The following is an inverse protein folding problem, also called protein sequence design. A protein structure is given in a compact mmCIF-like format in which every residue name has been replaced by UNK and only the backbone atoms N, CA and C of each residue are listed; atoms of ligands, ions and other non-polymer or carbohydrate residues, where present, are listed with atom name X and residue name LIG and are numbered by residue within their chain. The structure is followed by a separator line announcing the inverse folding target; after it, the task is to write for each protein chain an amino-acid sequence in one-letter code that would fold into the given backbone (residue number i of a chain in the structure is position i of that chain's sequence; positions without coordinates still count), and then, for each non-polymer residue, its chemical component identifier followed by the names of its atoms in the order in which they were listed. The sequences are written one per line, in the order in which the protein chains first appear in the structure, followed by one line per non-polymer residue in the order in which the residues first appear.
data_IF_546929451173
#
_entry.id   IF_546929451173
#
_cell.length_a   1.000
_cell.length_b   1.000
_cell.length_c   1.000
_cell.angle_alpha   90.00
_cell.angle_beta   90.00
_cell.angle_gamma   90.00
#
_symmetry.space_group_name_H-M   'P 1'
#
loop_
_entity.id
_entity.type
_entity.pdbx_description
1 polymer ?
#
# COMPACT_ATOMS: atom_id res chain seq x y z
N UNK A 1 -2.00 -62.23 13.22
CA UNK A 1 -0.79 -61.41 14.02
C UNK A 1 -0.71 -62.00 15.59
N UNK A 2 -0.07 -62.57 16.47
CA UNK A 2 0.20 -62.89 17.95
C UNK A 2 -0.34 -61.57 18.80
N UNK A 3 -0.88 -61.43 19.96
CA UNK A 3 -0.97 -60.50 20.68
C UNK A 3 0.11 -59.86 21.52
N UNK A 4 1.70 -60.55 21.25
CA UNK A 4 3.04 -60.25 21.36
C UNK A 4 3.40 -59.20 20.33
N UNK A 5 3.56 -59.59 18.83
CA UNK A 5 3.82 -58.57 18.33
C UNK A 5 2.63 -56.84 18.41
N UNK A 6 1.51 -57.00 18.75
CA UNK A 6 1.28 -56.43 18.59
C UNK A 6 0.89 -55.10 20.04
N UNK A 7 1.47 -55.80 21.07
CA UNK A 7 1.89 -55.23 22.43
C UNK A 7 2.92 -54.52 22.25
N UNK A 8 4.58 -55.03 21.54
CA UNK A 8 6.03 -55.26 21.28
C UNK A 8 5.61 -53.80 19.91
N UNK A 9 5.10 -53.77 19.26
CA UNK A 9 4.74 -52.65 18.79
C UNK A 9 3.84 -51.48 19.11
N UNK A 10 3.29 -51.21 20.23
CA UNK A 10 2.97 -50.63 20.78
C UNK A 10 3.48 -50.07 21.67
N UNK A 11 4.42 -50.66 22.39
CA UNK A 11 5.48 -50.35 23.31
C UNK A 11 6.70 -49.36 22.87
N UNK A 12 6.84 -49.93 20.78
CA UNK A 12 7.85 -49.07 20.29
C UNK A 12 7.43 -47.45 19.87
N UNK A 13 6.25 -47.87 19.59
CA UNK A 13 5.34 -46.27 19.36
C UNK A 13 5.51 -45.78 20.63
N UNK A 14 5.40 -45.79 22.19
CA UNK A 14 4.85 -44.74 23.38
C UNK A 14 6.43 -44.53 23.11
N UNK A 15 7.55 -45.86 23.44
CA UNK A 15 8.96 -45.25 23.60
C UNK A 15 9.31 -44.07 22.24
N UNK A 16 9.12 -43.92 21.22
CA UNK A 16 9.43 -43.26 20.05
C UNK A 16 8.27 -41.78 20.24
N UNK A 17 7.19 -42.06 21.05
CA UNK A 17 6.37 -40.65 21.22
C UNK A 17 7.16 -40.07 22.57
N UNK A 18 6.97 -40.84 23.42
CA UNK A 18 7.85 -40.18 24.66
C UNK A 18 9.39 -39.59 24.15
N UNK A 19 9.82 -40.14 23.54
CA UNK A 19 11.24 -40.02 22.73
C UNK A 19 11.00 -38.79 22.04
N UNK A 20 10.18 -38.42 21.21
CA UNK A 20 10.43 -36.87 20.65
C UNK A 20 9.80 -36.25 21.39
N UNK A 21 9.04 -36.18 22.37
CA UNK A 21 8.74 -35.38 23.21
C UNK A 21 9.90 -34.63 23.86
N UNK A 22 11.82 -34.86 24.08
CA UNK A 22 12.38 -34.17 24.62
C UNK A 22 13.01 -33.45 23.40
N UNK A 23 12.89 -33.49 22.09
CA UNK A 23 13.61 -32.28 21.09
C UNK A 23 12.03 -31.40 21.26
N UNK A 24 12.47 -29.76 21.66
CA UNK A 24 11.45 -29.14 22.05
C UNK A 24 11.85 -27.95 21.99
N UNK A 25 12.19 -26.90 20.98
CA UNK A 25 12.41 -25.86 20.82
C UNK A 25 12.15 -25.15 21.97
N UNK A 26 12.68 -24.03 22.52
CA UNK A 26 12.32 -22.82 23.25
C UNK A 26 11.43 -21.81 22.67
N UNK A 27 10.75 -21.39 23.52
CA UNK A 27 9.37 -20.16 23.24
C UNK A 27 9.86 -19.79 24.74
N UNK A 28 10.60 -18.51 24.42
CA UNK A 28 11.07 -17.45 25.69
C UNK A 28 9.99 -16.34 25.26
N UNK A 29 9.75 -16.03 26.82
CA UNK A 29 9.28 -15.20 27.15
C UNK A 29 9.37 -13.94 27.85
N UNK A 30 10.19 -12.92 27.58
CA UNK A 30 10.47 -11.58 28.09
C UNK A 30 10.20 -10.95 28.78
N UNK A 31 10.49 -9.98 29.57
CA UNK A 31 9.31 -9.26 30.68
C UNK A 31 8.62 -8.51 29.72
N UNK A 32 7.42 -8.06 29.39
CA UNK A 32 6.60 -6.63 28.74
C UNK A 32 7.40 -5.78 28.99
N UNK A 33 8.23 -4.70 28.19
CA UNK A 33 8.60 -3.42 28.10
C UNK A 33 7.78 -2.59 28.02
N UNK A 34 6.62 -2.70 27.16
CA UNK A 34 5.21 -1.89 26.65
C UNK A 34 4.57 -2.66 25.83
N UNK A 35 3.01 -2.39 26.25
CA UNK A 35 1.96 -2.88 25.75
C UNK A 35 0.74 -1.79 25.07
N UNK A 36 0.46 -1.98 23.97
CA UNK A 36 -0.33 -1.03 23.15
C UNK A 36 -1.57 -0.42 24.50
N UNK A 37 -1.85 0.90 24.26
CA UNK A 37 -2.54 1.88 24.67
C UNK A 37 -3.75 1.96 23.60
N UNK A 38 -4.91 1.15 23.94
CA UNK A 38 -5.81 0.81 23.30
C UNK A 38 -7.34 0.61 24.51
N UNK A 39 -8.60 1.29 23.85
CA UNK A 39 -10.02 0.76 24.39
C UNK A 39 -9.51 -0.91 25.06
N UNK A 40 -10.56 -0.98 26.43
CA UNK A 40 -10.22 -2.13 26.88
C UNK A 40 -11.25 -3.32 25.69
N UNK A 41 -12.63 -2.89 25.25
CA UNK A 41 -12.55 -4.02 23.80
C UNK A 41 -11.43 -4.19 22.68
N UNK A 42 -10.82 -3.67 22.12
CA UNK A 42 -9.84 -3.29 21.55
C UNK A 42 -8.70 -4.38 22.30
N UNK A 43 -8.39 -4.38 23.23
CA UNK A 43 -7.37 -4.51 24.36
C UNK A 43 -7.63 -6.59 24.20
N UNK A 44 -9.12 -6.75 24.61
CA UNK A 44 -9.60 -7.87 24.52
C UNK A 44 -10.03 -8.77 23.50
N UNK A 45 -9.63 -8.24 22.07
CA UNK A 45 -9.72 -9.05 20.80
C UNK A 45 -8.21 -9.10 20.67
N UNK A 46 -7.84 -8.35 20.80
CA UNK A 46 -6.07 -8.30 20.77
C UNK A 46 -5.72 -9.70 21.39
N UNK A 47 -5.58 -9.72 22.94
CA UNK A 47 -5.46 -10.80 23.63
C UNK A 47 -5.96 -12.24 23.08
N UNK A 48 -7.08 -11.89 23.20
CA UNK A 48 -8.03 -13.38 22.60
C UNK A 48 -7.29 -13.82 21.27
N UNK A 49 -6.62 -13.13 20.42
CA UNK A 49 -7.13 -13.84 18.80
C UNK A 49 -5.28 -13.59 18.23
N UNK A 50 -4.83 -12.28 19.57
CA UNK A 50 -3.18 -12.02 18.61
C UNK A 50 -1.85 -12.54 19.57
N UNK A 51 -2.13 -12.56 21.00
CA UNK A 51 -0.98 -12.59 21.92
C UNK A 51 -0.46 -13.56 22.00
N UNK A 52 -1.05 -15.02 21.54
CA UNK A 52 -0.26 -16.63 21.92
C UNK A 52 0.50 -16.06 20.97
N UNK A 53 0.73 -15.47 19.73
CA UNK A 53 1.47 -15.63 18.46
C UNK A 53 2.66 -14.43 18.67
N UNK A 54 1.93 -12.84 18.99
CA UNK A 54 2.18 -11.12 19.09
C UNK A 54 2.71 -10.59 19.75
N UNK A 55 2.80 -11.90 21.20
CA UNK A 55 3.42 -11.22 22.15
C UNK A 55 4.67 -12.19 23.28
N UNK A 56 4.96 -11.59 24.33
CA UNK A 56 5.55 -12.29 25.11
C UNK A 56 4.54 -13.04 26.54
N UNK A 57 3.46 -12.35 26.26
CA UNK A 57 2.67 -13.68 27.28
C UNK A 57 2.17 -14.70 26.57
N UNK A 58 2.51 -15.12 25.63
CA UNK A 58 1.95 -16.58 25.14
C UNK A 58 1.56 -17.53 25.90
N UNK A 59 0.35 -18.07 25.94
CA UNK A 59 -0.74 -18.70 26.95
C UNK A 59 -0.56 -20.34 25.79
N UNK A 60 0.25 -21.09 26.27
CA UNK A 60 -0.29 -22.30 25.09
C UNK A 60 -1.47 -23.30 26.33
N UNK A 61 -1.86 -24.08 25.83
CA UNK A 61 -2.80 -25.06 26.13
C UNK A 61 -2.22 -26.21 26.08
N UNK A 62 -2.40 -27.44 27.09
CA UNK A 62 -1.86 -28.46 27.37
C UNK A 62 -1.63 -29.33 25.87
N UNK A 63 -2.01 -29.36 25.12
CA UNK A 63 -2.15 -29.76 23.83
C UNK A 63 -0.90 -29.32 22.79
N UNK A 64 -0.89 -28.15 22.73
CA UNK A 64 0.08 -27.64 22.12
C UNK A 64 1.41 -27.77 22.54
N UNK A 65 1.91 -28.28 23.93
CA UNK A 65 3.03 -28.61 24.67
C UNK A 65 3.13 -30.03 23.96
N UNK A 66 2.46 -30.75 23.55
CA UNK A 66 3.07 -31.89 22.69
C UNK A 66 3.45 -31.93 21.44
N UNK A 67 4.51 -32.38 21.65
CA UNK A 67 5.06 -32.47 20.19
C UNK A 67 4.73 -34.06 19.55
N UNK A 68 4.30 -33.88 18.18
CA UNK A 68 5.29 -32.80 17.17
C UNK A 68 4.63 -31.74 16.84
N UNK A 69 3.26 -31.26 17.88
CA UNK A 69 2.49 -30.03 17.52
C UNK A 69 3.35 -28.91 17.94
N UNK A 70 3.67 -28.90 19.15
CA UNK A 70 4.73 -27.86 19.60
C UNK A 70 5.46 -27.47 18.84
N UNK A 71 6.47 -28.18 17.80
CA UNK A 71 7.17 -27.44 17.26
C UNK A 71 6.51 -26.45 16.20
N UNK A 72 5.23 -26.82 15.59
CA UNK A 72 4.75 -25.51 14.58
C UNK A 72 4.15 -24.54 15.50
N UNK A 73 3.96 -24.61 16.75
CA UNK A 73 3.35 -23.69 17.58
C UNK A 73 4.77 -22.79 17.93
N UNK A 74 6.16 -23.46 18.19
CA UNK A 74 7.34 -22.73 18.26
C UNK A 74 7.63 -21.77 17.12
N UNK A 75 7.52 -22.62 15.99
CA UNK A 75 7.83 -21.61 14.81
C UNK A 75 6.71 -20.77 14.46
N UNK A 76 5.25 -20.76 14.81
CA UNK A 76 4.28 -19.41 14.39
C UNK A 76 4.64 -18.55 15.71
N UNK A 77 4.83 -18.90 17.21
CA UNK A 77 5.63 -17.72 18.22
C UNK A 77 6.64 -17.03 17.46
N UNK A 78 7.85 -17.83 17.48
CA UNK A 78 8.52 -17.04 16.65
C UNK A 78 8.34 -16.30 15.80
N UNK A 79 8.54 -16.52 14.33
CA UNK A 79 7.72 -15.84 13.28
C UNK A 79 6.45 -14.83 13.58
N UNK A 80 6.05 -14.78 14.22
CA UNK A 80 4.77 -13.88 15.19
C UNK A 80 5.17 -12.68 15.33
N UNK A 81 6.21 -12.97 16.41
CA UNK A 81 7.04 -11.84 16.94
C UNK A 81 8.36 -11.28 16.35
N UNK A 82 9.08 -11.88 15.19
CA UNK A 82 9.91 -11.09 14.34
C UNK A 82 8.73 -10.09 12.99
N UNK A 83 7.48 -10.47 13.35
CA UNK A 83 7.29 -9.47 12.36
C UNK A 83 6.11 -8.46 13.27
N UNK A 84 5.89 -8.87 13.96
CA UNK A 84 4.98 -7.71 15.01
C UNK A 84 5.23 -8.34 16.94
N UNK A 85 5.51 -7.86 17.74
CA UNK A 85 5.32 -7.97 18.89
C UNK A 85 4.83 -6.89 20.11
N UNK A 86 3.57 -7.13 20.68
CA UNK A 86 2.61 -6.41 21.11
C UNK A 86 3.01 -5.93 22.46
N UNK A 87 4.03 -6.73 23.08
CA UNK A 87 4.90 -6.45 24.23
C UNK A 87 6.22 -5.74 24.55
N UNK A 88 6.61 -5.66 23.54
CA UNK A 88 7.22 -4.04 22.96
C UNK A 88 6.69 -3.43 22.02
N UNK A 89 5.85 -2.86 22.66
CA UNK A 89 5.27 -1.50 21.50
C UNK A 89 5.88 -0.56 21.41
N UNK A 90 6.52 -0.35 22.97
CA UNK A 90 7.47 1.19 22.84
C UNK A 90 8.42 1.55 21.69
N UNK A 91 9.17 0.14 21.45
CA UNK A 91 10.20 -0.04 20.53
C UNK A 91 9.81 0.72 18.93
N UNK A 92 8.41 0.81 18.91
CA UNK A 92 8.15 1.05 17.05
C UNK A 92 7.50 2.54 17.14
N UNK A 93 8.05 3.53 16.10
CA UNK A 93 7.75 4.66 15.46
C UNK A 93 6.71 4.76 15.28
N UNK A 94 5.71 6.18 16.07
CA UNK A 94 4.29 6.30 16.30
C UNK A 94 3.80 5.94 14.51
N UNK A 95 4.17 6.40 13.50
CA UNK A 95 4.09 5.72 11.80
C UNK A 95 4.11 4.41 12.14
N UNK A 96 4.97 3.57 12.34
CA UNK A 96 5.19 1.83 12.44
C UNK A 96 4.34 1.73 13.11
N UNK A 97 3.90 2.17 14.72
CA UNK A 97 2.94 1.58 15.14
C UNK A 97 1.29 1.62 14.26
N UNK A 98 1.22 3.02 13.82
CA UNK A 98 -0.33 2.76 13.05
C UNK A 98 -0.29 1.58 12.06
N UNK A 99 0.82 2.04 11.15
CA UNK A 99 0.91 0.91 9.82
C UNK A 99 0.81 -0.34 10.53
N UNK A 100 1.76 -0.83 11.34
CA UNK A 100 1.49 -2.42 11.94
C UNK A 100 -0.12 -2.94 12.08
N UNK A 101 -0.88 -2.08 13.08
CA UNK A 101 -2.21 -2.14 13.33
C UNK A 101 -3.24 -1.83 11.97
N UNK A 102 -3.00 -1.29 11.03
CA UNK A 102 -3.38 -1.59 9.46
C UNK A 102 -3.48 -2.49 8.81
N UNK A 103 -2.40 -2.72 9.09
CA UNK A 103 -1.81 -3.97 8.26
C UNK A 103 -2.43 -5.19 8.98
N UNK A 104 -2.23 -5.31 10.37
CA UNK A 104 -3.13 -6.35 11.19
C UNK A 104 -5.26 -6.55 10.70
N UNK A 105 -4.98 -5.02 10.41
CA UNK A 105 -6.82 -5.26 10.31
C UNK A 105 -7.04 -5.69 8.49
N UNK A 106 -6.03 -5.33 7.98
CA UNK A 106 -5.85 -6.31 6.46
C UNK A 106 -5.57 -7.24 5.99
N UNK A 107 -4.74 -8.14 7.19
CA UNK A 107 -4.85 -9.80 7.54
C UNK A 107 -5.32 -10.19 7.47
N UNK A 108 -6.68 -9.04 8.70
CA UNK A 108 -7.80 -10.26 9.13
C UNK A 108 -8.67 -10.22 7.89
N UNK A 109 -8.76 -9.28 7.29
CA UNK A 109 -9.57 -9.28 6.15
C UNK A 109 -9.89 -9.60 5.11
N UNK A 110 -8.55 -10.50 4.68
CA UNK A 110 -7.58 -11.16 3.42
C UNK A 110 -8.08 -13.01 4.73
N UNK A 111 -8.83 -12.71 5.67
CA UNK A 111 -8.50 -14.04 6.44
C UNK A 111 -7.21 -14.67 6.50
N UNK A 112 -5.78 -14.28 6.07
CA UNK A 112 -5.01 -15.06 6.67
C UNK A 112 -4.24 -14.63 8.02
N UNK A 113 -5.59 -13.60 9.12
CA UNK A 113 -4.63 -13.82 10.43
C UNK A 113 -5.97 -13.68 11.31
N UNK A 114 -6.53 -14.38 11.93
CA UNK A 114 -5.26 -15.40 12.66
C UNK A 114 -5.43 -16.80 11.69
N UNK A 115 -3.70 -17.58 11.75
CA UNK A 115 -4.02 -19.15 10.94
C UNK A 115 -5.58 -20.22 10.90
N UNK A 116 -5.90 -20.03 9.66
CA UNK A 116 -6.66 -21.02 9.37
C UNK A 116 -7.11 -22.30 10.57
N UNK A 117 -5.51 -23.13 10.53
CA UNK A 117 -5.25 -24.41 11.64
C UNK A 117 -4.77 -23.97 12.51
N UNK A 118 -4.46 -22.65 13.35
CA UNK A 118 -4.88 -22.24 14.91
C UNK A 118 -6.02 -22.29 15.17
N UNK A 119 -7.27 -21.39 14.48
CA UNK A 119 -8.40 -21.16 14.80
C UNK A 119 -9.33 -22.68 14.56
N UNK A 120 -8.50 -23.58 14.16
CA UNK A 120 -9.50 -24.65 14.16
C UNK A 120 -9.36 -25.48 15.39
N UNK A 121 -8.13 -25.53 16.45
CA UNK A 121 -7.63 -26.19 17.90
C UNK A 121 -8.33 -25.39 18.63
N UNK A 122 -8.31 -23.95 18.18
CA UNK A 122 -8.74 -22.55 18.94
C UNK A 122 -10.02 -21.46 18.85
N UNK A 123 -10.81 -21.92 18.16
CA UNK A 123 -12.13 -21.68 17.86
C UNK A 123 -12.66 -20.08 19.48
N UNK A 124 -11.76 -20.17 20.09
CA UNK A 124 -11.80 -18.79 20.81
C UNK A 124 -11.10 -17.70 20.07
N UNK A 125 -9.85 -18.16 19.27
CA UNK A 125 -9.38 -16.92 18.63
C UNK A 125 -10.21 -16.35 17.46
N UNK A 126 -10.65 -16.96 17.05
CA UNK A 126 -11.89 -16.39 15.88
C UNK A 126 -12.61 -15.22 16.52
N UNK A 127 -12.12 -13.93 15.09
CA UNK A 127 -12.39 -12.57 15.49
C UNK A 127 -14.02 -13.10 14.69
N UNK A 128 -14.59 -11.58 15.19
CA UNK A 128 -16.31 -11.78 14.49
C UNK A 128 -16.61 -10.94 14.17
N UNK A 129 -17.19 -10.63 13.19
CA UNK A 129 -17.45 -9.03 12.56
C UNK A 129 -18.14 -7.91 13.26
N UNK A 130 -18.39 -7.81 14.42
CA UNK A 130 -18.71 -7.27 16.01
C UNK A 130 -16.95 -6.96 15.99
N UNK A 131 -15.83 -8.03 16.06
CA UNK A 131 -14.69 -7.34 17.01
C UNK A 131 -13.92 -6.72 14.88
N UNK A 132 -14.26 -6.86 14.36
CA UNK A 132 -13.72 -6.30 13.44
C UNK A 132 -14.55 -5.03 12.84
N UNK A 133 -15.98 -4.63 13.01
CA UNK A 133 -16.25 -3.48 13.18
C UNK A 133 -15.17 -2.58 14.33
N UNK A 134 -15.42 -2.84 15.68
CA UNK A 134 -14.62 -2.48 17.09
C UNK A 134 -13.34 -1.80 16.11
N UNK A 135 -12.27 -2.91 15.62
CA UNK A 135 -11.25 -2.64 15.39
C UNK A 135 -11.22 -1.55 13.83
N UNK A 136 -12.20 -1.79 13.26
CA UNK A 136 -12.61 -0.81 12.56
C UNK A 136 -12.54 1.15 12.79
N UNK A 137 -13.30 1.14 13.68
CA UNK A 137 -13.61 1.81 14.49
C UNK A 137 -12.91 2.96 15.09
N UNK A 138 -11.88 1.90 16.01
CA UNK A 138 -10.65 1.96 17.12
C UNK A 138 -9.67 2.44 15.37
N UNK A 139 -8.90 2.23 14.58
CA UNK A 139 -8.48 2.53 13.90
C UNK A 139 -8.79 3.67 13.06
N UNK A 140 -9.85 4.25 12.62
CA UNK A 140 -10.20 5.44 11.88
C UNK A 140 -10.36 6.22 12.81
N UNK A 141 -10.27 6.15 14.45
CA UNK A 141 -9.92 7.41 15.05
C UNK A 141 -8.72 7.64 15.49
N UNK A 142 -7.92 6.82 14.92
CA UNK A 142 -6.14 6.79 14.81
C UNK A 142 -5.73 8.25 13.63
N UNK A 143 -7.01 8.46 13.10
CA UNK A 143 -6.30 9.55 11.53
C UNK A 143 -7.57 10.24 11.05
N UNK A 144 -7.38 11.38 12.43
CA UNK A 144 -8.42 12.25 12.50
C UNK A 144 -7.43 13.03 11.10
N UNK A 145 -8.80 14.13 10.62
CA UNK A 145 -7.93 14.87 9.72
C UNK A 145 -7.71 15.97 10.12
N UNK A 146 -6.22 16.56 9.61
CA UNK A 146 -5.91 17.35 10.41
C UNK A 146 -5.42 18.60 9.17
N UNK A 147 -5.86 19.56 9.26
CA UNK A 147 -5.86 20.66 8.53
C UNK A 147 -4.36 20.75 8.39
N UNK A 148 -3.72 21.76 7.26
CA UNK A 148 -2.10 21.81 7.43
C UNK A 148 -1.65 23.50 7.61
N UNK A 149 -0.88 23.85 7.85
CA UNK A 149 -0.35 24.81 8.16
C UNK A 149 -0.31 25.94 6.69
N UNK A 150 0.09 26.84 6.24
CA UNK A 150 0.58 27.52 5.59
C UNK A 150 2.28 27.21 5.09
N UNK A 151 3.20 26.79 6.26
CA UNK A 151 4.52 26.85 6.16
C UNK A 151 4.43 25.16 5.36
N UNK A 152 3.64 24.31 5.49
CA UNK A 152 3.54 22.80 5.04
C UNK A 152 3.57 23.19 3.41
N UNK A 153 2.77 23.68 2.97
CA UNK A 153 2.33 24.07 1.47
C UNK A 153 3.04 24.63 1.01
N UNK A 154 4.15 26.14 1.73
CA UNK A 154 5.27 26.53 1.09
C UNK A 154 6.69 25.64 1.21
N UNK A 155 6.50 24.90 1.50
CA UNK A 155 7.30 23.55 1.78
C UNK A 155 7.41 22.68 0.70
N UNK A 156 6.27 22.31 0.32
CA UNK A 156 5.95 21.56 -0.77
C UNK A 156 6.35 22.16 -2.27
N UNK A 157 5.34 23.79 -2.49
CA UNK A 157 5.95 24.64 -3.38
C UNK A 157 7.59 24.96 -3.57
N UNK A 158 7.96 25.15 -2.89
CA UNK A 158 9.92 24.85 -2.64
C UNK A 158 10.25 23.60 -3.05
N UNK A 159 10.00 22.57 -2.52
CA UNK A 159 10.41 21.41 -3.01
C UNK A 159 10.37 21.07 -4.60
N UNK A 160 9.24 21.56 -4.93
CA UNK A 160 8.64 21.59 -6.91
C UNK A 160 9.65 22.67 -7.24
N UNK A 161 9.70 23.80 -6.89
CA UNK A 161 10.71 24.42 -7.07
C UNK A 161 11.99 24.18 -7.42
N UNK A 162 12.38 24.04 -6.26
CA UNK A 162 13.92 23.21 -6.12
C UNK A 162 14.31 22.26 -7.55
N UNK A 163 13.11 21.43 -7.16
CA UNK A 163 13.41 19.82 -7.82
C UNK A 163 13.08 20.14 -9.85
N UNK A 164 12.41 21.35 -10.28
CA UNK A 164 12.34 21.80 -12.05
C UNK A 164 13.45 22.62 -12.19
N UNK A 165 14.61 22.89 -10.67
CA UNK A 165 15.98 23.97 -11.52
C UNK A 165 17.17 22.87 -10.86
N UNK A 166 16.51 21.92 -10.64
CA UNK A 166 18.03 21.07 -10.55
C UNK A 166 18.22 19.91 -11.17
N UNK A 167 19.80 19.73 -11.43
CA UNK A 167 19.92 18.95 -13.04
C UNK A 167 19.76 17.56 -12.16
N UNK A 168 19.78 16.48 -13.00
CA UNK A 168 19.80 15.10 -12.77
C UNK A 168 20.23 14.45 -12.11
N UNK A 169 20.05 13.86 -10.92
CA UNK A 169 20.68 13.11 -10.05
C UNK A 169 21.15 11.66 -10.42
N UNK A 170 22.19 11.32 -10.30
CA UNK A 170 22.69 10.16 -10.29
C UNK A 170 21.94 9.20 -9.11
N UNK A 171 21.25 8.17 -9.51
CA UNK A 171 20.24 6.92 -8.31
C UNK A 171 21.33 5.88 -8.64
N UNK A 172 21.13 5.29 -7.27
CA UNK A 172 21.79 3.78 -7.06
C UNK A 172 21.04 2.65 -7.37
N UNK A 173 20.97 2.22 -7.73
CA UNK A 173 20.44 0.84 -8.01
C UNK A 173 19.96 0.10 -6.47
N UNK A 174 18.47 -0.75 -6.55
CA UNK A 174 18.26 -1.15 -5.28
C UNK A 174 19.66 -2.03 -5.10
N UNK A 175 19.44 -2.26 -3.89
CA UNK A 175 20.38 -4.06 -3.13
C UNK A 175 19.81 -5.15 -4.02
N UNK A 176 18.97 -5.63 -4.54
CA UNK A 176 18.52 -6.79 -5.66
C UNK A 176 19.10 -6.74 -6.78
N UNK A 177 19.84 -5.12 -7.05
CA UNK A 177 19.67 -5.11 -8.36
C UNK A 177 19.25 -4.53 -9.75
N UNK A 178 17.60 -4.09 -9.16
CA UNK A 178 16.90 -3.89 -10.05
C UNK A 178 16.78 -2.00 -9.69
N UNK A 179 17.26 -1.38 -11.35
CA UNK A 179 18.01 0.03 -11.73
C UNK A 179 16.54 1.06 -11.44
N UNK A 180 17.35 2.01 -11.17
CA UNK A 180 15.95 2.85 -10.98
C UNK A 180 15.30 3.71 -12.32
N UNK A 181 14.32 3.42 -12.87
CA UNK A 181 13.49 3.28 -14.10
C UNK A 181 12.85 4.67 -14.40
N UNK A 182 13.90 5.49 -15.21
CA UNK A 182 13.20 6.83 -15.51
C UNK A 182 12.50 7.11 -16.66
N UNK A 183 11.59 8.22 -16.73
CA UNK A 183 10.53 8.54 -17.81
C UNK A 183 9.47 8.24 -17.37
N UNK A 184 9.05 7.23 -16.00
CA UNK A 184 7.89 6.50 -15.36
C UNK A 184 6.80 7.73 -15.46
N UNK A 185 7.42 8.82 -15.27
CA UNK A 185 6.03 10.06 -14.91
C UNK A 185 5.45 10.13 -16.55
N UNK A 186 5.78 9.64 -17.87
CA UNK A 186 5.27 9.73 -18.75
C UNK A 186 4.48 8.78 -19.30
N UNK A 187 4.45 7.32 -18.37
CA UNK A 187 3.76 6.43 -18.75
C UNK A 187 1.92 6.51 -18.33
N UNK A 188 1.17 5.77 -18.01
CA UNK A 188 -0.24 6.21 -18.04
C UNK A 188 -0.25 5.78 -16.72
N UNK A 189 -1.51 7.04 -15.63
CA UNK A 189 -1.68 6.53 -14.65
C UNK A 189 -3.06 5.38 -14.62
N UNK A 190 -2.63 4.25 -13.98
CA UNK A 190 -3.74 3.54 -14.50
C UNK A 190 -4.55 3.24 -12.94
N UNK A 191 -4.30 4.18 -11.81
CA UNK A 191 -4.95 4.21 -10.73
C UNK A 191 -4.08 5.67 -10.03
N UNK A 192 -5.36 5.94 -8.86
CA UNK A 192 -5.16 6.98 -7.80
C UNK A 192 -5.41 6.79 -6.69
N UNK A 193 -4.67 6.82 -5.63
CA UNK A 193 -5.27 6.11 -4.00
C UNK A 193 -5.24 7.13 -3.00
N UNK A 194 -6.02 7.48 -2.53
CA UNK A 194 -6.16 8.10 -1.06
C UNK A 194 -6.02 7.67 0.25
N UNK A 195 -4.74 7.47 1.08
CA UNK A 195 -4.66 6.85 1.81
C UNK A 195 -4.36 7.27 3.15
N UNK A 196 -5.91 7.37 4.00
CA UNK A 196 -5.57 8.27 4.93
C UNK A 196 -5.26 7.32 6.43
N UNK A 197 -4.66 6.41 5.91
CA UNK A 197 -3.93 5.19 6.75
C UNK A 197 -2.75 5.87 6.87
N UNK A 198 -1.96 6.49 6.04
CA UNK A 198 -0.76 6.70 6.18
C UNK A 198 -0.22 8.21 5.80
N UNK A 199 -1.74 9.08 5.59
CA UNK A 199 -1.53 10.21 4.69
C UNK A 199 -0.76 10.43 3.61
N UNK A 200 -0.60 9.66 2.84
CA UNK A 200 0.20 9.84 1.39
C UNK A 200 -1.08 9.71 0.31
N UNK A 201 -1.17 10.80 -0.63
CA UNK A 201 -1.96 10.84 -1.67
C UNK A 201 -0.86 9.93 -3.25
N UNK A 202 -1.68 8.95 -3.93
CA UNK A 202 -0.70 8.19 -4.67
C UNK A 202 -1.12 7.99 -6.41
N UNK A 203 -0.74 8.17 -7.00
CA UNK A 203 -0.67 7.34 -8.36
C UNK A 203 0.06 6.60 -8.77
N UNK A 204 -0.97 5.76 -9.34
CA UNK A 204 -0.29 4.47 -9.96
C UNK A 204 -0.07 4.37 -11.30
N UNK A 205 1.10 4.78 -12.04
CA UNK A 205 1.65 3.96 -13.57
C UNK A 205 2.19 3.00 -14.04
N UNK A 206 1.48 2.93 -15.35
CA UNK A 206 1.54 1.86 -15.74
C UNK A 206 2.40 1.89 -17.31
N UNK A 207 3.70 1.34 -17.64
CA UNK A 207 3.73 1.29 -18.63
C UNK A 207 2.84 0.90 -19.80
N UNK A 208 3.27 0.37 -21.29
CA UNK A 208 2.52 0.46 -22.66
C UNK A 208 2.02 -0.72 -22.64
N UNK A 209 2.54 -2.07 -22.29
CA UNK A 209 2.27 -3.56 -21.70
C UNK A 209 1.46 -3.49 -20.85
N UNK A 210 1.03 -2.79 -19.61
CA UNK A 210 0.03 -2.59 -18.65
C UNK A 210 -1.09 -2.04 -18.84
N UNK A 211 -0.65 -0.79 -19.83
CA UNK A 211 -1.88 -0.35 -20.19
C UNK A 211 -2.87 -1.64 -21.60
N UNK A 212 -1.84 -1.96 -21.71
CA UNK A 212 -2.78 -2.72 -22.81
C UNK A 212 -3.25 -4.20 -22.49
N UNK A 213 -2.53 -4.30 -21.52
CA UNK A 213 -3.14 -5.28 -20.94
C UNK A 213 -4.60 -5.76 -20.18
N UNK A 214 -4.56 -3.82 -19.83
CA UNK A 214 -6.05 -3.27 -19.15
C UNK A 214 -7.16 -3.59 -20.11
N UNK A 215 -6.76 -2.92 -20.98
CA UNK A 215 -7.60 -2.71 -22.48
C UNK A 215 -7.83 -3.84 -22.61
N UNK A 216 -7.24 -4.73 -22.65
CA UNK A 216 -7.78 -6.23 -23.39
C UNK A 216 -8.27 -7.04 -22.08
N UNK A 217 -8.64 -6.37 -21.43
CA UNK A 217 -8.90 -7.51 -20.13
C UNK A 217 -7.98 -8.45 -19.33
N UNK A 218 -7.01 -8.41 -19.81
CA UNK A 218 -5.52 -9.63 -19.66
C UNK A 218 -4.96 -8.89 -18.76
N UNK A 219 -5.45 -8.81 -17.48
CA UNK A 219 -4.20 -8.89 -15.97
C UNK A 219 -3.67 -9.43 -15.43
N UNK A 220 -4.83 -10.91 -15.29
CA UNK A 220 -4.13 -12.06 -14.12
C UNK A 220 -3.94 -13.43 -14.86
N UNK A 221 -2.88 -14.01 -15.47
CA UNK A 221 -1.47 -13.22 -14.75
C UNK A 221 -1.51 -11.57 -15.47
N UNK A 222 -0.61 -10.99 -15.21
CA UNK A 222 -0.60 -9.92 -16.09
C UNK A 222 1.11 -10.45 -17.05
N UNK A 223 0.96 -9.41 -18.21
CA UNK A 223 2.20 -10.40 -18.99
C UNK A 223 3.69 -9.71 -18.98
N UNK A 224 4.62 -10.78 -18.93
CA UNK A 224 6.05 -10.46 -18.85
C UNK A 224 5.81 -9.21 -19.79
N UNK A 225 6.96 -8.19 -18.51
CA UNK A 225 7.81 -6.54 -18.99
C UNK A 225 5.99 -5.87 -18.94
N UNK A 226 5.18 -6.12 -18.25
CA UNK A 226 4.46 -5.16 -17.17
C UNK A 226 5.55 -4.52 -15.95
N UNK A 227 4.96 -3.26 -16.02
CA UNK A 227 5.64 -2.46 -15.12
C UNK A 227 4.73 -1.28 -14.73
N UNK A 228 4.76 -1.64 -13.19
CA UNK A 228 4.03 -0.40 -12.54
C UNK A 228 5.31 0.37 -11.56
N UNK A 229 5.09 1.75 -11.74
CA UNK A 229 5.74 2.96 -11.17
C UNK A 229 4.40 3.85 -9.96
N UNK A 230 4.41 3.44 -8.84
CA UNK A 230 3.19 3.59 -7.87
C UNK A 230 4.09 4.70 -6.89
N UNK A 231 3.61 5.94 -6.91
CA UNK A 231 4.31 6.97 -6.32
C UNK A 231 3.53 7.78 -5.31
N UNK A 232 4.14 8.16 -4.58
CA UNK A 232 3.33 8.36 -3.17
C UNK A 232 3.92 9.71 -2.92
N UNK A 233 2.58 11.10 -2.65
CA UNK A 233 2.86 12.02 -1.99
C UNK A 233 2.58 12.23 -0.39
N UNK A 234 3.28 13.49 0.15
CA UNK A 234 1.97 13.39 1.69
C UNK A 234 0.73 14.02 1.14
N UNK A 235 -0.10 14.10 2.21
CA UNK A 235 -1.43 14.94 1.88
C UNK A 235 -1.02 16.31 2.45
N UNK A 236 -1.91 16.96 1.89
CA UNK A 236 -2.11 18.40 2.81
C UNK A 236 -3.34 18.71 2.55
N UNK A 237 -3.85 18.99 3.93
CA UNK A 237 -5.64 19.43 4.16
C UNK A 237 -5.39 20.80 3.85
N UNK A 238 -6.31 21.32 3.20
CA UNK A 238 -6.71 22.84 3.53
C UNK A 238 -8.20 23.02 4.43
N UNK A 239 -8.42 23.97 4.37
CA UNK A 239 -9.64 24.80 5.66
C UNK A 239 -10.99 24.11 4.92
N UNK A 240 -10.75 24.26 3.76
CA UNK A 240 -12.02 23.45 3.19
C UNK A 240 -12.10 21.83 3.04
N UNK A 241 -11.06 20.95 3.50
CA UNK A 241 -10.66 19.55 3.85
C UNK A 241 -10.36 19.20 2.57
N UNK A 242 -9.92 19.98 1.60
CA UNK A 242 -9.41 19.44 0.31
C UNK A 242 -7.98 19.02 0.47
N UNK A 243 -7.99 17.80 0.32
CA UNK A 243 -6.70 17.24 -0.03
C UNK A 243 -5.63 17.59 -1.28
N UNK A 244 -4.25 18.27 -1.40
CA UNK A 244 -3.66 18.60 -2.33
C UNK A 244 -2.51 17.74 -1.93
N UNK A 245 -1.71 17.14 -3.22
CA UNK A 245 -0.35 16.68 -2.89
C UNK A 245 0.78 18.12 -2.58
N UNK A 246 1.37 17.17 -1.22
CA UNK A 246 2.33 17.77 -0.58
C UNK A 246 3.50 17.37 -1.06
N UNK A 247 5.40 17.42 -0.77
CA UNK A 247 6.27 16.63 -0.68
C UNK A 247 6.01 14.98 -0.92
N UNK A 248 7.19 14.60 -1.92
CA UNK A 248 7.30 13.53 -2.82
C UNK A 248 8.02 12.85 -1.56
N UNK A 249 7.32 11.97 -1.23
CA UNK A 249 7.66 10.63 0.00
C UNK A 249 8.69 9.35 -0.97
N UNK A 250 8.22 9.23 -1.88
CA UNK A 250 8.44 7.67 -2.86
C UNK A 250 8.32 7.35 -3.93
N UNK A 251 8.59 6.15 -4.51
CA UNK A 251 8.58 5.87 -5.87
C UNK A 251 8.17 4.27 -5.35
N UNK A 252 7.71 3.59 -5.94
CA UNK A 252 7.93 2.06 -5.82
C UNK A 252 7.73 1.26 -6.82
N UNK A 253 8.41 0.34 -7.94
CA UNK A 253 8.64 -0.03 -9.27
C UNK A 253 7.77 -1.50 -8.45
N UNK A 254 7.23 -2.70 -9.20
CA UNK A 254 6.92 -3.82 -9.11
C UNK A 254 7.08 -4.12 -11.21
N UNK A 255 7.80 -5.02 -11.37
CA UNK A 255 8.14 -5.29 -12.31
C UNK A 255 8.08 -6.78 -12.94
N UNK A 256 6.83 -7.68 -13.85
CA UNK A 256 6.35 -8.35 -14.26
C UNK A 256 8.11 -9.50 -15.12
N UNK A 257 8.15 -10.36 -14.37
CA UNK A 257 8.86 -10.86 -15.34
C UNK A 257 9.05 -12.42 -14.58
N UNK A 258 8.19 -13.36 -15.21
CA UNK A 258 7.47 -14.95 -14.24
C UNK A 258 8.91 -15.47 -14.37
N UNK A 259 10.28 -15.52 -15.25
CA UNK A 259 11.49 -16.24 -15.47
C UNK A 259 12.23 -15.45 -14.07
N UNK A 260 12.81 -13.95 -14.56
CA UNK A 260 13.89 -13.77 -13.86
C UNK A 260 13.41 -13.77 -12.60
N UNK A 261 12.38 -13.47 -11.95
CA UNK A 261 12.24 -13.26 -10.33
C UNK A 261 11.36 -14.31 -9.79
N UNK A 262 11.14 -15.64 -10.65
CA UNK A 262 10.68 -16.78 -9.91
C UNK A 262 10.63 -17.01 -8.15
N UNK A 263 12.18 -16.12 -7.76
CA UNK A 263 12.21 -16.36 -6.32
C UNK A 263 11.19 -15.24 -5.59
N UNK A 264 10.26 -14.70 -6.37
CA UNK A 264 9.80 -12.86 -5.60
C UNK A 264 8.82 -13.40 -6.50
N UNK A 265 8.51 -14.74 -6.83
CA UNK A 265 6.52 -14.62 -7.61
C UNK A 265 6.38 -13.90 -8.72
N UNK A 266 7.48 -14.13 -9.43
CA UNK A 266 7.54 -13.57 -10.71
C UNK A 266 7.03 -12.09 -11.10
N UNK A 267 7.59 -11.79 -9.79
CA UNK A 267 7.72 -9.97 -9.40
C UNK A 267 9.42 -9.51 -8.99
N UNK A 268 9.70 -8.41 -9.95
CA UNK A 268 10.82 -7.48 -9.53
C UNK A 268 9.99 -6.87 -8.52
N UNK A 269 10.84 -6.29 -7.49
CA UNK A 269 10.15 -5.41 -6.11
C UNK A 269 11.36 -4.50 -6.05
N UNK A 270 11.22 -3.17 -6.06
CA UNK A 270 12.51 -1.99 -5.30
C UNK A 270 11.02 -0.81 -5.19
N UNK A 271 12.12 0.23 -4.51
CA UNK A 271 11.66 1.24 -3.85
C UNK A 271 12.65 2.63 -3.69
N UNK A 272 12.73 3.49 -3.87
CA UNK A 272 13.44 4.51 -3.15
C UNK A 272 13.01 5.75 -2.58
N UNK A 273 12.84 5.91 -1.96
CA UNK A 273 12.64 7.56 -0.74
C UNK A 273 12.98 8.43 -0.71
N UNK A 274 12.45 9.63 -0.93
CA UNK A 274 12.92 11.04 -0.28
C UNK A 274 13.40 11.81 -2.05
N UNK A 275 13.79 12.90 -1.84
CA UNK A 275 14.11 13.50 -3.43
C UNK A 275 15.36 13.08 -3.88
N UNK A 276 16.60 12.45 -2.63
CA UNK A 276 17.81 12.60 -3.23
C UNK A 276 17.56 10.68 -3.65
N UNK A 277 15.95 9.91 -3.50
CA UNK A 277 16.17 8.76 -4.27
C UNK A 277 16.79 7.51 -3.78
N UNK A 278 16.89 7.36 -2.35
CA UNK A 278 17.66 6.57 -1.46
C UNK A 278 16.80 5.01 -2.23
N UNK A 279 17.80 4.44 -2.30
CA UNK A 279 17.24 3.11 -2.23
C UNK A 279 16.93 2.11 -0.83
N UNK A 280 15.37 0.98 -1.12
CA UNK A 280 15.09 0.91 -0.24
C UNK A 280 15.65 -0.22 0.68
N UNK A 281 15.52 -0.93 1.80
CA UNK A 281 16.36 -2.21 2.35
C UNK A 281 17.31 -2.06 2.47
N UNK A 282 17.96 -2.81 3.86
CA UNK A 282 19.50 -3.36 4.19
C UNK A 282 19.87 -4.14 3.27
N UNK A 283 19.67 -5.51 2.90
CA UNK A 283 19.50 -6.16 1.95
C UNK A 283 19.04 -6.57 1.20
N UNK A 284 19.54 -7.37 0.35
CA UNK A 284 18.58 -8.21 -0.83
C UNK A 284 17.47 -8.80 -0.68
N UNK A 285 17.33 -8.99 1.27
CA UNK A 285 16.07 -9.94 0.96
C UNK A 285 15.42 -8.89 1.56
N UNK A 286 15.02 -7.54 1.64
CA UNK A 286 13.95 -6.72 1.58
C UNK A 286 13.14 -6.98 0.72
N UNK A 287 12.72 -7.45 -0.51
CA UNK A 287 12.05 -7.86 -1.01
C UNK A 287 11.07 -8.94 -0.98
N UNK A 288 11.42 -9.93 0.00
CA UNK A 288 10.32 -10.75 0.69
C UNK A 288 9.51 -10.25 1.63
N UNK A 289 9.88 -9.10 2.45
CA UNK A 289 8.88 -7.82 3.13
C UNK A 289 7.41 -7.69 1.64
N UNK A 290 7.76 -7.31 0.86
CA UNK A 290 7.10 -6.79 -0.26
C UNK A 290 6.22 -8.11 -0.92
N UNK A 291 6.95 -9.32 -1.20
CA UNK A 291 5.74 -10.86 -1.37
C UNK A 291 5.28 -10.99 -0.24
N UNK A 292 5.64 -10.94 1.23
CA UNK A 292 4.58 -11.04 2.16
C UNK A 292 3.47 -10.82 2.00
N UNK A 293 3.45 -9.23 2.15
CA UNK A 293 2.62 -8.13 1.69
C UNK A 293 1.59 -8.51 0.95
N UNK A 294 2.02 -8.90 -0.14
CA UNK A 294 1.26 -8.79 -1.29
C UNK A 294 0.96 -10.24 -1.78
N UNK A 295 1.13 -11.85 -0.96
CA UNK A 295 0.56 -12.68 -1.29
C UNK A 295 -0.83 -12.71 -0.98
N UNK A 296 -1.33 -11.76 0.17
CA UNK A 296 -2.75 -12.36 0.10
C UNK A 296 -3.19 -11.97 -1.41
N UNK A 297 -2.88 -11.09 -1.87
CA UNK A 297 -3.40 -11.03 -3.64
C UNK A 297 -3.08 -12.39 -4.76
N UNK A 298 -1.87 -13.16 -4.62
CA UNK A 298 -1.80 -14.61 -4.97
C UNK A 298 -2.96 -14.72 -6.38
N UNK A 299 -4.01 -14.49 -6.42
CA UNK A 299 -4.95 -15.24 -6.79
C UNK A 299 -5.13 -13.97 -7.60
N UNK A 300 -4.83 -12.39 -7.83
CA UNK A 300 -5.08 -11.47 -8.39
C UNK A 300 -3.41 -11.21 -8.86
N UNK A 301 -2.60 -11.87 -9.46
CA UNK A 301 -1.14 -11.92 -9.81
C UNK A 301 -0.28 -10.89 -8.67
N UNK A 302 -0.58 -10.69 -7.41
CA UNK A 302 -0.17 -10.44 -6.58
C UNK A 302 -0.25 -8.72 -6.51
N UNK A 303 -1.32 -8.33 -7.22
CA UNK A 303 -1.77 -6.72 -7.80
C UNK A 303 -2.43 -6.65 -6.88
N UNK A 304 -2.61 -4.95 -6.03
CA UNK A 304 -3.51 -4.77 -5.32
C UNK A 304 -4.77 -3.90 -6.29
N UNK A 305 -3.97 -2.96 -7.41
CA UNK A 305 -4.42 -2.12 -8.05
C UNK A 305 -5.93 -2.72 -9.23
N UNK A 306 -6.48 -2.10 -8.47
CA UNK A 306 -7.58 -2.03 -9.46
C UNK A 306 -7.69 -0.74 -10.54
N UNK A 307 -6.85 -1.31 -12.01
CA UNK A 307 -7.36 -0.22 -12.81
C UNK A 307 -8.79 0.74 -13.14
N UNK A 308 -8.16 1.70 -13.53
CA UNK A 308 -9.17 2.76 -13.64
C UNK A 308 -9.97 1.63 -15.04
N UNK A 309 -11.31 1.69 -15.29
CA UNK A 309 -11.91 2.12 -16.15
C UNK A 309 -11.46 2.52 -17.75
N UNK A 310 -10.83 2.66 -18.18
CA UNK A 310 -10.00 3.85 -19.14
C UNK A 310 -11.30 4.13 -20.08
N UNK A 311 -12.28 4.13 -20.01
CA UNK A 311 -13.80 3.97 -21.05
C UNK A 311 -13.56 5.05 -22.35
N UNK A 312 -12.48 5.89 -22.38
CA UNK A 312 -12.28 7.25 -23.81
C UNK A 312 -11.08 6.98 -24.04
N UNK A 313 -10.47 6.71 -25.32
CA UNK A 313 -9.83 7.62 -25.72
C UNK A 313 -9.00 8.11 -25.52
N UNK A 314 -9.64 9.47 -24.89
CA UNK A 314 -9.05 10.48 -25.10
C UNK A 314 -8.48 10.50 -23.27
N UNK A 315 -8.64 10.05 -22.25
CA UNK A 315 -8.14 10.23 -20.85
C UNK A 315 -6.72 9.36 -21.04
N UNK A 316 -6.41 8.13 -22.07
CA UNK A 316 -5.57 7.46 -22.30
C UNK A 316 -4.67 8.28 -22.66
N UNK A 317 -4.78 9.10 -23.51
CA UNK A 317 -3.39 10.11 -24.02
C UNK A 317 -2.42 10.76 -23.61
N UNK A 318 -2.84 10.88 -22.18
CA UNK A 318 -2.52 12.32 -21.77
C UNK A 318 -1.82 12.05 -20.02
N UNK A 319 -1.19 13.12 -19.95
CA UNK A 319 -0.15 12.68 -18.65
C UNK A 319 -0.39 13.20 -17.10
N UNK A 320 -0.23 13.14 -16.24
CA UNK A 320 -0.93 13.34 -14.98
C UNK A 320 0.08 14.48 -14.96
N UNK A 321 -0.52 16.00 -14.20
CA UNK A 321 0.10 17.05 -13.71
C UNK A 321 -0.18 17.12 -12.12
N UNK A 322 -1.49 16.18 -12.00
CA UNK A 322 -1.78 16.76 -10.41
C UNK A 322 -3.27 15.94 -9.84
N UNK A 323 -2.95 15.10 -8.84
CA UNK A 323 -4.12 14.77 -8.08
C UNK A 323 -4.66 15.90 -6.76
N UNK A 324 -5.88 15.48 -6.67
CA UNK A 324 -6.64 16.24 -5.52
C UNK A 324 -7.84 15.07 -4.88
N UNK A 325 -8.07 15.24 -3.58
CA UNK A 325 -9.33 14.77 -2.86
C UNK A 325 -10.25 15.46 -2.26
N UNK A 326 -11.48 15.88 -2.51
CA UNK A 326 -12.23 16.52 -1.65
C UNK A 326 -13.06 15.39 -0.78
N UNK A 327 -12.70 15.73 -0.06
CA UNK A 327 -13.57 14.81 1.56
C UNK A 327 -14.54 14.66 1.83
N UNK A 328 -15.09 16.23 2.00
CA UNK A 328 -16.59 16.85 1.93
C UNK A 328 -17.51 16.07 0.79
N UNK A 329 -17.31 16.32 -0.56
CA UNK A 329 -17.79 15.93 -1.58
C UNK A 329 -18.03 14.41 -2.12
N UNK A 330 -16.33 13.49 -1.10
CA UNK A 330 -16.02 12.67 -1.79
C UNK A 330 -15.86 12.03 -3.15
N UNK A 331 -15.11 13.32 -3.12
CA UNK A 331 -14.52 12.91 -5.27
C UNK A 331 -12.96 12.99 -4.64
N UNK A 332 -12.67 12.38 -6.00
CA UNK A 332 -11.05 12.80 -6.53
C UNK A 332 -11.40 13.24 -7.66
N UNK A 333 -10.36 14.13 -8.13
CA UNK A 333 -9.66 15.19 -9.46
C UNK A 333 -8.19 14.29 -9.50
N UNK A 334 -8.42 13.97 -11.18
CA UNK A 334 -6.65 13.94 -11.38
C UNK A 334 -6.66 15.03 -13.12
N UNK A 335 -5.95 15.64 -12.71
CA UNK A 335 -5.48 16.63 -14.02
C UNK A 335 -4.46 16.18 -14.86
N UNK A 336 -4.79 16.03 -15.74
CA UNK A 336 -3.97 15.50 -17.12
C UNK A 336 -3.76 16.45 -18.22
N UNK A 337 -2.30 16.34 -18.79
CA UNK A 337 -1.90 17.23 -19.94
C UNK A 337 -1.53 16.76 -21.14
N UNK A 338 -2.04 17.12 -22.18
CA UNK A 338 -0.98 17.13 -23.37
C UNK A 338 0.33 17.51 -23.30
N UNK A 339 1.66 17.03 -24.23
CA UNK A 339 2.89 17.33 -24.04
C UNK A 339 3.07 18.60 -23.98
N UNK A 340 2.58 19.39 -24.47
CA UNK A 340 3.20 20.96 -24.87
C UNK A 340 2.98 21.20 -22.88
N UNK A 341 1.42 20.76 -22.11
CA UNK A 341 1.24 21.33 -20.93
C UNK A 341 1.90 20.79 -20.19
N UNK A 342 1.74 19.28 -20.24
CA UNK A 342 3.06 18.72 -19.54
C UNK A 342 4.56 19.27 -19.39
N UNK A 343 5.11 19.39 -20.43
CA UNK A 343 6.67 19.94 -20.56
C UNK A 343 6.84 21.02 -19.43
N UNK A 344 5.49 22.11 -20.14
CA UNK A 344 5.32 23.48 -19.47
C UNK A 344 5.33 23.30 -17.76
N UNK A 345 4.93 22.08 -17.59
CA UNK A 345 4.47 22.47 -16.17
C UNK A 345 5.73 21.77 -15.07
N UNK A 346 6.62 21.28 -15.79
CA UNK A 346 8.08 20.65 -15.68
C UNK A 346 8.78 21.46 -15.99
N UNK A 347 8.83 23.08 -16.03
CA UNK A 347 10.08 23.70 -16.16
C UNK A 347 9.53 24.54 -15.65
N UNK A 348 8.32 24.77 -15.48
CA UNK A 348 7.70 26.56 -15.28
C UNK A 348 6.92 26.25 -13.94
N UNK A 349 6.61 27.34 -12.84
CA UNK A 349 5.88 26.85 -12.16
C UNK A 349 4.70 27.81 -11.78
N UNK A 350 4.14 28.47 -12.93
CA UNK A 350 3.29 29.43 -12.95
C UNK A 350 2.41 28.45 -14.24
N UNK A 351 1.06 29.70 -14.27
CA UNK A 351 -0.15 28.81 -15.65
C UNK A 351 -0.18 29.44 -16.65
N UNK A 352 1.04 29.84 -16.90
CA UNK A 352 0.67 31.00 -18.79
C UNK A 352 1.29 29.71 -19.07
N UNK A 353 0.55 28.69 -19.70
CA UNK A 353 0.71 28.05 -20.40
C UNK A 353 0.49 28.37 -21.84
N UNK A 354 1.53 27.98 -22.70
CA UNK A 354 1.72 28.08 -24.07
C UNK A 354 0.55 28.06 -25.23
N UNK A 355 0.21 28.53 -25.97
CA UNK A 355 -1.08 28.24 -27.29
C UNK A 355 -0.65 26.27 -27.54
N UNK A 356 -1.92 25.89 -27.95
CA UNK A 356 -1.93 24.05 -28.02
C UNK A 356 -1.90 23.81 -26.83
N UNK A 357 -1.41 24.07 -25.52
CA UNK A 357 -1.51 23.40 -24.24
C UNK A 357 -3.00 23.19 -24.06
N UNK A 358 -3.22 21.27 -23.37
CA UNK A 358 -4.72 21.38 -23.04
C UNK A 358 -4.07 20.64 -21.81
N UNK A 359 -5.40 20.93 -21.05
CA UNK A 359 -5.53 20.39 -19.28
C UNK A 359 -7.05 19.43 -19.72
N UNK A 360 -6.84 18.22 -19.68
CA UNK A 360 -8.65 17.60 -19.00
C UNK A 360 -7.83 17.37 -17.36
N UNK A 361 -9.28 17.28 -16.68
CA UNK A 361 -9.74 17.08 -15.45
C UNK A 361 -10.79 16.19 -15.05
N UNK A 362 -10.47 15.37 -14.58
CA UNK A 362 -11.48 14.33 -14.37
C UNK A 362 -12.08 14.17 -12.72
N UNK A 363 -12.95 14.19 -12.86
CA UNK A 363 -13.25 13.88 -11.28
C UNK A 363 -14.03 13.02 -11.33
N UNK A 364 -13.96 12.07 -10.27
CA UNK A 364 -14.54 10.41 -10.02
C UNK A 364 -15.18 10.70 -8.70
N UNK A 365 -16.67 10.02 -8.56
CA UNK A 365 -16.81 9.74 -7.17
C UNK A 365 -15.77 8.70 -6.66
N UNK A 366 -15.67 8.78 -5.18
CA UNK A 366 -14.49 8.35 -4.39
C UNK A 366 -15.01 6.95 -3.55
N UNK A 367 -14.83 6.11 -3.56
CA UNK A 367 -15.08 4.61 -2.85
C UNK A 367 -13.66 3.76 -2.29
N UNK A 368 -14.15 3.38 -0.75
CA UNK A 368 -13.59 2.55 -0.13
C UNK A 368 -13.06 1.28 -1.27
N UNK A 369 -11.29 1.39 -1.11
CA UNK A 369 -10.59 0.28 -1.73
C UNK A 369 -10.97 -1.18 -1.50
N UNK A 370 -11.48 -1.71 -2.14
CA UNK A 370 -11.72 -3.52 -2.40
C UNK A 370 -10.74 -4.07 -1.40
N UNK A 371 -9.78 -3.92 -1.95
CA UNK A 371 -8.20 -4.84 -1.74
C UNK A 371 -7.46 -3.85 -0.51
N UNK A 372 -7.71 -2.79 0.39
CA UNK A 372 -7.03 -2.42 1.35
C UNK A 372 -8.11 -1.24 2.04
N UNK A 373 -8.26 -1.97 3.54
CA UNK A 373 -8.43 -1.01 4.85
C UNK A 373 -7.93 0.21 4.89
N UNK A 374 -8.12 1.43 4.81
CA UNK A 374 -7.15 2.59 4.91
C UNK A 374 -7.44 3.27 3.89
N UNK A 375 -7.60 2.88 2.67
CA UNK A 375 -7.45 3.61 1.34
C UNK A 375 -9.21 3.60 0.66
N UNK A 376 -8.68 4.93 -0.13
CA UNK A 376 -9.99 4.86 -0.99
C UNK A 376 -9.66 5.26 -2.11
N UNK A 377 -10.55 4.51 -3.65
CA UNK A 377 -9.92 4.76 -5.32
C UNK A 377 -11.22 5.37 -5.84
N UNK A 378 -10.76 5.87 -6.96
CA UNK A 378 -11.47 6.35 -8.11
C UNK A 378 -13.23 5.44 -8.05
N UNK A 379 -14.43 5.97 -8.32
CA UNK A 379 -15.20 5.05 -9.06
C UNK A 379 -15.97 5.25 -10.42
N UNK A 380 -17.12 5.22 -9.89
CA UNK A 380 -17.61 6.10 -11.23
C UNK A 380 -16.89 7.60 -11.71
N UNK A 381 -17.03 7.84 -13.19
CA UNK A 381 -16.42 9.43 -13.44
C UNK A 381 -17.81 10.01 -13.28
N UNK A 382 -17.44 11.45 -12.33
CA UNK A 382 -18.68 12.37 -12.76
C UNK A 382 -18.76 13.77 -13.41
N UNK A 383 -17.21 13.99 -13.59
CA UNK A 383 -17.29 14.92 -15.04
C UNK A 383 -15.40 14.80 -15.38
N UNK A 384 -15.58 15.16 -16.58
CA UNK A 384 -14.66 15.32 -17.15
C UNK A 384 -14.76 16.80 -18.34
N UNK A 385 -13.57 17.83 -17.83
CA UNK A 385 -13.29 18.91 -18.06
C UNK A 385 -12.26 19.86 -18.50
N UNK A 386 -12.33 20.21 -19.83
CA UNK A 386 -11.23 20.73 -20.78
C UNK A 386 -10.90 22.10 -20.58
N UNK A 387 -9.98 22.23 -20.63
CA UNK A 387 -8.99 23.64 -20.76
C UNK A 387 -8.24 23.53 -22.11
N UNK A 388 -8.37 24.37 -23.32
CA UNK A 388 -7.61 24.35 -24.23
C UNK A 388 -6.85 26.12 -24.36
N UNK A 389 -5.77 26.25 -24.89
CA UNK A 389 -5.10 27.12 -24.71
C UNK A 389 -4.90 27.54 -26.00
N UNK A 390 -5.35 28.96 -26.88
CA UNK A 390 -5.33 29.33 -28.02
C UNK A 390 -6.06 30.75 -28.28
N UNK A 391 -4.55 31.76 -28.56
CA UNK A 391 -3.82 31.86 -27.20
C UNK A 391 -4.39 32.68 -25.71
N UNK A 392 -5.57 32.92 -25.66
CA UNK A 392 -6.34 32.64 -24.50
C UNK A 392 -6.80 31.29 -23.99
N UNK A 393 -7.50 31.16 -22.25
CA UNK A 393 -7.58 29.68 -22.75
C UNK A 393 -9.23 29.54 -23.03
N UNK A 394 -9.72 28.64 -23.38
CA UNK A 394 -11.30 28.40 -23.51
C UNK A 394 -11.43 27.02 -22.79
N UNK A 395 -12.67 27.18 -22.14
CA UNK A 395 -12.80 26.00 -20.91
C UNK A 395 -14.27 24.89 -22.16
N UNK A 396 -14.33 24.53 -21.78
CA UNK A 396 -15.11 23.24 -22.13
C UNK A 396 -15.37 21.82 -21.28
N UNK A 397 -16.70 22.00 -21.34
CA UNK A 397 -17.23 20.54 -19.90
C UNK A 397 -17.17 19.42 -20.97
N UNK A 398 -16.69 17.97 -21.12
CA UNK A 398 -16.37 16.64 -22.21
C UNK A 398 -17.93 16.01 -21.70
N UNK A 399 -18.04 15.48 -20.19
CA UNK A 399 -18.96 14.49 -19.49
C UNK A 399 -19.16 15.37 -18.42
N UNK A 400 -20.46 15.01 -17.84
CA UNK A 400 -21.12 15.44 -16.44
C UNK A 400 -21.30 17.00 -15.89
N UNK A 401 -21.58 17.04 -14.70
CA UNK A 401 -21.87 18.47 -14.12
C UNK A 401 -20.44 19.22 -13.67
N UNK A 402 -19.99 20.25 -14.15
CA UNK A 402 -19.00 20.72 -14.26
C UNK A 402 -18.71 21.32 -12.97
N UNK A 403 -17.39 20.91 -12.28
CA UNK A 403 -16.98 22.01 -11.45
C UNK A 403 -15.74 22.54 -11.79
N UNK A 404 -16.17 24.15 -11.95
CA UNK A 404 -15.41 24.94 -12.97
C UNK A 404 -14.44 25.76 -11.56
N UNK A 405 -14.62 25.63 -10.39
CA UNK A 405 -13.77 26.16 -9.46
C UNK A 405 -12.53 25.02 -9.12
N UNK A 406 -12.84 24.08 -9.12
CA UNK A 406 -11.96 22.51 -8.81
C UNK A 406 -10.89 22.86 -10.17
N UNK A 407 -11.61 23.04 -11.50
CA UNK A 407 -10.36 23.23 -12.43
C UNK A 407 -9.87 24.43 -12.37
N UNK A 408 -10.14 25.92 -11.76
CA UNK A 408 -9.12 26.32 -12.03
C UNK A 408 -8.20 26.42 -10.25
N UNK A 409 -8.55 25.94 -9.12
CA UNK A 409 -7.61 25.57 -8.40
C UNK A 409 -6.83 24.70 -8.57
N UNK A 410 -6.69 23.54 -9.88
CA UNK A 410 -5.85 22.16 -10.04
C UNK A 410 -5.18 23.03 -11.54
N UNK A 411 -5.16 24.27 -11.98
CA UNK A 411 -4.62 24.65 -12.84
C UNK A 411 -3.33 24.97 -12.31
N UNK A 412 -2.82 25.41 -11.25
CA UNK A 412 -1.69 25.87 -10.60
C UNK A 412 -0.90 25.11 -9.49
N UNK A 413 -1.68 23.52 -10.01
CA UNK A 413 -1.12 22.55 -8.81
C UNK A 413 -0.21 21.78 -9.92
N UNK A 414 0.99 21.35 -9.20
CA UNK A 414 2.20 20.41 -9.75
C UNK A 414 2.38 19.07 -8.73
N UNK A 415 2.82 18.24 -9.04
CA UNK A 415 3.54 16.83 -8.63
C UNK A 415 4.74 17.04 -8.94
N UNK A 416 6.00 17.30 -8.02
CA UNK A 416 6.81 16.99 -7.95
C UNK A 416 7.77 15.61 -8.22
N UNK A 417 7.91 15.13 -9.31
CA UNK A 417 8.42 14.02 -9.46
C UNK A 417 9.97 13.85 -9.91
N UNK A 418 10.69 12.13 -9.45
CA UNK A 418 12.28 12.71 -9.77
C UNK A 418 12.07 11.30 -10.87
N UNK A 419 11.38 11.62 -11.86
CA UNK A 419 11.26 10.80 -13.37
C UNK A 419 11.86 10.99 -14.38
N UNK A 420 13.16 11.85 -14.31
CA UNK A 420 13.89 12.18 -15.53
C UNK A 420 15.33 11.82 -15.59
#
# INVERSE_FOLDING_TARGET
MSKRKWLLGLLFLLICFTGIQFIRPEIKNPPVTADIQAPDDVKKILKKSCYDCHSNETELKWFDQIAPAYWLVADHVKEGREDLNFSNWDSLAPGDKKGSLFLSMNQILFKEMPLSDYTMLHPEAKISDNDITILKNYLISLTPVKTSDSARFSAAEKQYNDWINKAAIAVNPALNGIEFIKGYGQWKAISTTDRFDNSTLRVIFGNAIAVKAIEEHHTNPWPDGTTFAKVAWEQLVDADSVVHAGEFKQVEFMIKDADKYKKTKGWGWARWKGMDLKPYGKTVLFANECVSCHKPLKDNDYVFTTPLALETDTLLQWKVISTRVDKQHKTMSTLYANDIAYQYARTRGDSNYPAQAQLTLVTWNQQSDAHWFGANTPAQVKSVELVKFDPAPGYKVIKGTPERDNMNAMIHQRLSVTAE
#
